data_IF_601875265071
#
_entry.id   IF_601875265071
#
_cell.length_a   1.000
_cell.length_b   1.000
_cell.length_c   1.000
_cell.angle_alpha   90.00
_cell.angle_beta   90.00
_cell.angle_gamma   90.00
#
_symmetry.space_group_name_H-M   'P 1'
#
loop_
_entity.id
_entity.type
_entity.pdbx_description
1 polymer ?
#
# COMPACT_ATOMS: atom_id res chain seq x y z
N UNK A 1 27.45 23.91 -46.38
CA UNK A 1 26.21 24.46 -46.05
C UNK A 1 25.64 23.40 -45.15
N UNK A 2 25.73 24.45 -43.72
CA UNK A 2 25.31 23.51 -42.33
C UNK A 2 23.89 23.82 -41.97
N UNK A 3 23.24 22.54 -41.62
CA UNK A 3 21.70 22.88 -40.33
C UNK A 3 20.69 21.99 -40.77
N UNK A 4 20.48 21.27 -40.00
CA UNK A 4 20.54 20.90 -38.34
C UNK A 4 19.91 19.71 -38.15
N UNK A 5 20.58 19.14 -37.07
CA UNK A 5 19.52 18.00 -36.45
C UNK A 5 18.30 18.64 -35.26
N UNK A 6 17.26 17.79 -36.25
CA UNK A 6 16.00 17.75 -35.28
C UNK A 6 15.91 16.67 -34.16
N UNK A 7 16.54 16.34 -33.07
CA UNK A 7 16.08 15.41 -31.88
C UNK A 7 14.77 15.44 -31.54
N UNK A 8 13.58 14.75 -31.85
CA UNK A 8 12.46 14.57 -30.95
C UNK A 8 12.87 13.64 -29.92
N UNK A 9 12.12 14.12 -28.61
CA UNK A 9 12.82 13.37 -27.36
C UNK A 9 11.97 12.62 -26.57
N UNK A 10 12.12 10.81 -27.28
CA UNK A 10 11.30 9.92 -26.23
C UNK A 10 11.51 10.34 -24.24
N UNK A 11 10.43 10.96 -24.08
CA UNK A 11 10.52 11.28 -22.83
C UNK A 11 9.57 9.99 -22.29
N UNK A 12 10.78 9.15 -21.93
CA UNK A 12 10.28 7.98 -20.95
C UNK A 12 10.55 8.28 -19.43
N UNK A 13 9.20 8.95 -19.01
CA UNK A 13 9.28 9.61 -17.46
C UNK A 13 9.06 8.27 -16.75
N UNK A 14 10.32 7.40 -16.36
CA UNK A 14 10.69 6.36 -15.58
C UNK A 14 11.13 7.39 -14.35
N UNK A 15 9.93 7.38 -13.10
CA UNK A 15 10.39 7.56 -11.97
C UNK A 15 10.93 6.90 -10.87
N UNK A 16 12.10 7.33 -10.80
CA UNK A 16 13.23 6.65 -9.72
C UNK A 16 12.93 7.05 -8.49
N UNK A 17 12.22 5.65 -7.61
CA UNK A 17 12.06 6.39 -5.87
C UNK A 17 12.83 6.27 -5.28
N UNK A 18 14.28 6.80 -5.09
CA UNK A 18 15.11 6.74 -3.91
C UNK A 18 14.61 6.90 -2.18
N UNK A 19 14.01 6.15 -1.46
CA UNK A 19 14.33 6.43 -0.35
C UNK A 19 15.62 6.23 0.32
N UNK A 20 16.00 7.41 1.26
CA UNK A 20 17.33 7.52 1.99
C UNK A 20 16.86 7.68 3.37
N UNK A 21 16.78 6.74 4.39
CA UNK A 21 17.18 6.99 5.38
C UNK A 21 18.08 6.50 6.28
N UNK A 22 18.63 7.13 6.70
CA UNK A 22 20.32 7.25 7.66
C UNK A 22 19.74 7.84 8.89
N UNK A 23 20.64 7.04 9.82
CA UNK A 23 21.18 7.56 11.32
C UNK A 23 22.12 6.30 12.09
N UNK A 24 22.62 6.77 12.35
CA UNK A 24 23.65 6.13 13.27
C UNK A 24 23.87 5.50 14.71
N UNK A 25 24.90 4.34 14.77
CA UNK A 25 25.75 4.06 15.85
C UNK A 25 25.46 4.60 17.59
N UNK A 26 26.00 3.95 18.73
CA UNK A 26 26.61 3.05 19.44
C UNK A 26 25.92 1.79 20.35
N UNK A 27 26.21 0.68 20.67
CA UNK A 27 26.95 -0.10 21.95
C UNK A 27 26.23 -0.91 23.25
N UNK A 28 25.57 -1.24 23.27
CA UNK A 28 26.01 -2.14 24.98
C UNK A 28 24.92 -3.34 24.97
N UNK A 29 25.92 -4.71 24.56
CA UNK A 29 25.22 -5.77 24.83
C UNK A 29 24.24 -6.32 26.12
N UNK A 30 23.17 -7.31 25.65
CA UNK A 30 22.99 -8.50 26.33
C UNK A 30 21.39 -8.35 26.04
N UNK A 31 21.93 -10.40 25.17
CA UNK A 31 20.77 -10.91 24.61
C UNK A 31 20.17 -11.75 25.86
N UNK A 32 18.99 -11.60 25.94
CA UNK A 32 17.02 -12.11 27.11
C UNK A 32 16.45 -13.04 26.35
N UNK A 33 16.50 -14.31 26.73
CA UNK A 33 15.33 -15.57 26.48
C UNK A 33 14.14 -14.87 26.01
N UNK A 34 13.47 -15.47 24.98
CA UNK A 34 12.31 -15.74 24.83
C UNK A 34 11.18 -16.40 25.61
N UNK A 35 10.38 -15.26 26.03
CA UNK A 35 9.20 -15.95 27.25
C UNK A 35 7.96 -16.23 26.08
N UNK A 36 7.70 -17.31 26.15
CA UNK A 36 6.05 -17.95 25.71
C UNK A 36 5.52 -17.81 26.71
N UNK A 37 4.23 -16.64 26.33
CA UNK A 37 2.80 -16.86 27.49
C UNK A 37 2.33 -15.90 27.42
N UNK A 38 0.71 -16.12 26.68
CA UNK A 38 -0.26 -15.64 26.99
C UNK A 38 -0.67 -14.36 26.89
N UNK A 39 -0.03 -13.37 25.91
CA UNK A 39 0.25 -12.64 25.59
C UNK A 39 -0.58 -12.07 24.15
N UNK A 40 -0.97 -13.30 23.32
CA UNK A 40 -2.21 -13.48 22.20
C UNK A 40 -3.75 -12.62 21.98
N UNK A 41 -3.91 -12.52 23.21
CA UNK A 41 -5.25 -12.31 23.21
C UNK A 41 -5.96 -11.00 23.22
N UNK A 42 -4.88 -10.35 23.50
CA UNK A 42 -5.17 -8.72 23.93
C UNK A 42 -4.46 -8.26 22.91
N UNK A 43 -3.49 -8.61 22.00
CA UNK A 43 -2.75 -8.40 21.28
C UNK A 43 -3.66 -8.12 19.87
N UNK A 44 -4.71 -9.65 19.84
CA UNK A 44 -5.92 -9.40 18.89
C UNK A 44 -6.76 -8.46 18.93
N UNK A 45 -7.56 -8.02 19.94
CA UNK A 45 -8.32 -7.33 20.22
C UNK A 45 -7.88 -5.78 20.17
N UNK A 46 -6.64 -5.00 20.79
CA UNK A 46 -6.61 -4.01 20.17
C UNK A 46 -6.65 -3.58 18.56
N UNK A 47 -5.66 -4.64 18.03
CA UNK A 47 -6.01 -4.78 16.17
C UNK A 47 -7.05 -4.69 15.71
N UNK A 48 -8.01 -5.56 16.31
CA UNK A 48 -9.51 -5.79 15.40
C UNK A 48 -10.24 -4.60 15.62
N UNK A 49 -9.97 -4.22 17.40
CA UNK A 49 -10.77 -2.74 17.22
C UNK A 49 -10.44 -1.19 16.66
N UNK A 50 -8.92 -1.50 16.32
CA UNK A 50 -8.68 -0.58 15.35
C UNK A 50 -9.16 -0.83 14.03
N UNK A 51 -8.55 -1.63 13.48
CA UNK A 51 -9.37 -2.23 12.16
C UNK A 51 -10.78 -2.06 11.88
N UNK A 52 -11.46 -2.33 13.10
CA UNK A 52 -13.02 -2.17 12.70
C UNK A 52 -13.32 -0.49 12.58
N UNK A 53 -12.98 0.14 13.78
CA UNK A 53 -13.10 1.64 13.83
C UNK A 53 -12.48 2.47 12.78
N UNK A 54 -11.50 2.12 12.16
CA UNK A 54 -10.21 2.54 11.18
C UNK A 54 -11.15 2.23 9.92
N UNK A 55 -11.77 0.89 9.51
CA UNK A 55 -12.31 0.92 8.11
C UNK A 55 -13.73 1.77 8.20
N UNK A 56 -14.08 2.20 8.84
CA UNK A 56 -15.56 2.93 8.75
C UNK A 56 -14.99 4.17 8.16
N UNK A 57 -14.64 5.50 8.20
CA UNK A 57 -14.31 6.09 7.70
C UNK A 57 -12.74 6.01 6.68
N UNK A 58 -11.58 5.03 6.80
CA UNK A 58 -10.69 4.96 6.02
C UNK A 58 -11.17 4.35 4.49
N UNK A 59 -12.58 3.22 4.68
CA UNK A 59 -13.37 2.55 3.67
C UNK A 59 -12.46 0.90 3.71
N UNK A 60 -13.74 0.36 3.64
CA UNK A 60 -12.71 -1.11 3.01
C UNK A 60 -12.05 -1.54 1.89
N UNK A 61 -11.39 -2.75 1.94
CA UNK A 61 -10.98 -2.66 0.63
C UNK A 61 -11.79 -2.99 -0.55
N UNK A 62 -12.61 -3.13 -0.33
CA UNK A 62 -14.16 -3.14 -1.61
C UNK A 62 -14.25 -1.93 -2.00
N UNK A 63 -14.61 -0.97 -0.71
CA UNK A 63 -14.98 0.54 -1.01
C UNK A 63 -13.67 1.55 -1.72
N UNK A 64 -12.15 1.18 -1.19
CA UNK A 64 -11.07 1.74 -2.10
C UNK A 64 -10.62 1.46 -3.33
N UNK A 65 -10.91 -0.04 -3.62
CA UNK A 65 -11.05 -0.41 -5.50
C UNK A 65 -12.09 0.27 -5.77
N UNK A 66 -13.23 0.76 -5.38
CA UNK A 66 -14.38 1.86 -6.02
C UNK A 66 -14.21 2.94 -6.29
N UNK A 67 -13.30 3.44 -5.14
CA UNK A 67 -12.30 4.94 -5.48
C UNK A 67 -11.51 4.39 -6.47
N UNK A 68 -10.54 3.11 -6.51
CA UNK A 68 -9.18 3.43 -7.83
C UNK A 68 -10.67 3.31 -9.00
N UNK A 69 -11.99 2.81 -9.04
CA UNK A 69 -12.47 3.06 -10.76
C UNK A 69 -12.92 4.63 -10.72
N UNK A 70 -13.24 5.20 -10.04
CA UNK A 70 -13.59 6.65 -10.03
C UNK A 70 -12.57 7.71 -10.45
N UNK A 71 -11.43 7.39 -9.73
CA UNK A 71 -10.01 7.57 -10.02
C UNK A 71 -9.56 7.75 -11.45
N UNK A 72 -9.70 6.64 -12.07
CA UNK A 72 -9.33 6.11 -13.20
C UNK A 72 -10.63 6.60 -14.60
N UNK A 73 -11.47 6.34 -13.98
CA UNK A 73 -12.52 7.23 -15.08
C UNK A 73 -11.99 8.39 -15.14
N UNK A 74 -11.87 9.34 -13.76
CA UNK A 74 -11.93 10.68 -13.86
C UNK A 74 -10.20 11.01 -14.58
N UNK A 75 -9.52 10.24 -14.76
CA UNK A 75 -8.13 10.35 -15.71
C UNK A 75 -8.46 10.00 -17.10
N UNK A 76 -8.82 8.98 -17.47
CA UNK A 76 -8.66 8.26 -18.46
C UNK A 76 -9.53 8.21 -19.23
N UNK A 77 -11.37 8.34 -19.16
CA UNK A 77 -12.30 7.85 -19.25
C UNK A 77 -12.79 8.71 -20.58
N UNK A 78 -12.37 10.19 -20.52
CA UNK A 78 -12.70 11.04 -21.67
C UNK A 78 -11.84 11.00 -22.88
N UNK A 79 -10.42 10.05 -22.41
CA UNK A 79 -9.71 9.87 -23.75
C UNK A 79 -10.17 8.49 -23.74
N UNK A 80 -9.95 7.32 -23.59
CA UNK A 80 -10.99 6.36 -23.89
C UNK A 80 -12.28 6.52 -24.72
N UNK A 81 -12.97 7.02 -24.36
CA UNK A 81 -14.06 7.46 -25.50
C UNK A 81 -13.81 8.30 -26.96
N UNK A 82 -12.93 9.28 -26.65
CA UNK A 82 -12.35 9.87 -27.38
C UNK A 82 -11.51 8.61 -28.48
N UNK A 83 -10.53 7.96 -28.21
CA UNK A 83 -9.97 7.12 -28.94
C UNK A 83 -11.04 6.00 -29.25
N UNK A 84 -11.75 5.61 -28.77
CA UNK A 84 -13.22 4.98 -29.10
C UNK A 84 -13.46 5.44 -30.40
N UNK A 85 -14.07 6.85 -30.74
CA UNK A 85 -14.52 7.51 -31.81
C UNK A 85 -13.67 7.36 -33.24
N UNK A 86 -12.31 7.65 -32.50
CA UNK A 86 -11.34 7.00 -33.55
C UNK A 86 -11.10 6.16 -34.15
N UNK A 87 -11.98 5.00 -33.94
CA UNK A 87 -11.93 3.67 -34.67
C UNK A 87 -10.85 3.17 -33.84
N UNK A 88 -10.21 3.34 -32.42
CA UNK A 88 -9.74 2.63 -31.26
C UNK A 88 -10.08 1.78 -30.41
N UNK A 89 -11.19 0.75 -29.95
CA UNK A 89 -12.16 0.86 -28.92
C UNK A 89 -11.08 -0.28 -27.89
N UNK A 90 -9.90 -0.34 -28.26
CA UNK A 90 -9.25 -1.10 -27.89
C UNK A 90 -8.38 -0.57 -26.54
N UNK A 91 -8.62 0.63 -26.77
CA UNK A 91 -8.17 1.47 -24.96
C UNK A 91 -9.29 1.13 -24.51
N UNK A 92 -8.84 1.11 -22.94
CA UNK A 92 -9.86 0.68 -21.85
C UNK A 92 -9.18 1.67 -20.56
N UNK A 93 -9.56 2.54 -20.08
CA UNK A 93 -9.43 3.29 -19.05
C UNK A 93 -9.24 2.28 -17.81
N UNK A 94 -10.49 1.48 -18.06
CA UNK A 94 -10.37 0.44 -16.93
C UNK A 94 -9.00 -0.15 -16.74
N UNK A 95 -8.14 -0.86 -17.17
CA UNK A 95 -7.04 -1.05 -17.06
C UNK A 95 -6.17 -0.38 -16.07
N UNK A 96 -5.74 0.60 -15.96
CA UNK A 96 -5.44 1.58 -15.30
C UNK A 96 -5.42 1.88 -13.96
N UNK A 97 -6.97 0.89 -13.29
CA UNK A 97 -7.23 1.13 -11.87
C UNK A 97 -6.30 0.45 -11.16
N UNK A 98 -5.62 1.32 -10.43
CA UNK A 98 -4.71 0.69 -9.41
C UNK A 98 -5.99 0.21 -8.13
N UNK A 99 -5.33 -1.37 -7.63
CA UNK A 99 -5.90 -1.72 -6.42
C UNK A 99 -5.47 -1.27 -5.14
N UNK A 100 -6.84 -0.94 -4.46
CA UNK A 100 -6.17 -0.10 -2.92
C UNK A 100 -5.50 -1.42 -2.07
N UNK A 101 -4.21 -1.13 -1.68
CA UNK A 101 -3.24 -2.12 -0.80
C UNK A 101 -3.99 -2.17 0.78
N UNK A 102 -3.51 -3.23 1.22
CA UNK A 102 -3.93 -3.59 2.31
C UNK A 102 -3.60 -2.33 3.12
N UNK A 103 -4.16 -1.92 4.61
CA UNK A 103 -4.52 -0.66 4.86
C UNK A 103 -3.95 -1.13 6.91
N UNK A 104 -3.12 -1.40 7.12
CA UNK A 104 -3.32 -1.07 8.74
C UNK A 104 -3.26 -0.01 9.24
N UNK A 105 -4.22 0.15 10.35
CA UNK A 105 -5.28 1.01 11.24
C UNK A 105 -3.99 1.57 12.38
N UNK A 106 -2.87 0.70 12.88
CA UNK A 106 -2.15 1.41 13.94
C UNK A 106 -0.67 1.56 12.96
N UNK A 107 -0.31 1.84 11.64
CA UNK A 107 0.21 1.41 10.98
C UNK A 107 1.52 2.79 11.09
N UNK A 108 1.22 3.84 11.89
CA UNK A 108 2.13 4.96 12.35
C UNK A 108 2.61 5.07 13.32
N UNK A 109 2.12 3.91 14.36
CA UNK A 109 2.81 3.87 15.53
C UNK A 109 3.90 2.78 15.61
N UNK A 110 4.37 3.32 15.65
CA UNK A 110 6.20 2.04 16.04
C UNK A 110 5.44 0.86 17.33
N UNK A 111 5.30 1.47 18.38
CA UNK A 111 5.31 0.52 19.53
C UNK A 111 3.78 -0.40 19.32
N UNK A 112 2.56 0.24 18.66
CA UNK A 112 1.26 -0.54 18.96
C UNK A 112 0.62 -0.89 17.40
N UNK A 113 1.51 -1.17 16.34
CA UNK A 113 1.38 -1.98 15.33
C UNK A 113 1.21 -3.40 15.39
N UNK A 114 1.11 -4.10 14.46
CA UNK A 114 1.20 -5.17 14.48
C UNK A 114 2.24 -5.77 14.14
N UNK A 115 3.37 -6.65 15.34
CA UNK A 115 4.23 -7.25 15.08
C UNK A 115 4.30 -8.89 13.94
N UNK A 116 3.12 -8.90 13.01
CA UNK A 116 3.39 -9.76 11.83
C UNK A 116 2.89 -9.17 10.48
N UNK A 117 3.33 -8.14 10.31
CA UNK A 117 2.83 -7.27 9.46
C UNK A 117 4.24 -7.40 8.61
N UNK A 118 4.07 -8.48 7.32
CA UNK A 118 5.34 -8.70 6.57
C UNK A 118 4.84 -7.61 5.49
N UNK A 119 5.72 -6.78 5.49
CA UNK A 119 5.20 -4.99 5.59
C UNK A 119 6.22 -5.38 3.78
N UNK A 120 7.20 -6.08 3.77
CA UNK A 120 8.14 -5.84 2.36
C UNK A 120 7.25 -7.49 1.71
N UNK A 121 7.42 -8.65 2.14
CA UNK A 121 6.70 -9.08 1.60
C UNK A 121 5.07 -9.09 0.97
N UNK A 122 4.07 -8.33 1.67
CA UNK A 122 3.22 -7.63 1.32
C UNK A 122 3.17 -6.57 0.03
N UNK A 123 4.05 -5.69 0.13
CA UNK A 123 4.44 -4.40 -0.53
C UNK A 123 4.98 -5.49 -1.97
N UNK A 124 5.55 -5.94 -1.79
CA UNK A 124 6.16 -7.40 -3.31
C UNK A 124 4.63 -8.19 -3.74
N UNK A 125 4.23 -8.46 -3.20
CA UNK A 125 3.04 -8.93 -3.60
C UNK A 125 2.04 -8.24 -4.13
N UNK A 126 1.70 -6.93 -3.64
CA UNK A 126 0.69 -6.45 -4.15
C UNK A 126 1.43 -5.28 -5.32
N UNK A 127 2.66 -5.33 -5.47
CA UNK A 127 3.62 -5.05 -6.75
C UNK A 127 3.41 -5.89 -7.73
N UNK A 128 3.36 -7.38 -7.91
CA UNK A 128 3.45 -8.07 -8.61
C UNK A 128 2.30 -8.38 -9.21
N UNK A 129 1.05 -8.09 -8.63
CA UNK A 129 -0.68 -7.79 -9.02
C UNK A 129 -0.70 -6.47 -9.56
N UNK A 130 -0.19 -5.63 -9.56
CA UNK A 130 0.16 -4.36 -10.21
C UNK A 130 0.71 -4.68 -11.45
N UNK A 131 1.99 -4.91 -11.37
CA UNK A 131 3.03 -5.46 -13.12
C UNK A 131 2.23 -6.38 -13.76
N UNK A 132 1.67 -7.74 -13.17
CA UNK A 132 0.88 -8.24 -14.09
C UNK A 132 0.08 -7.51 -14.87
N UNK A 133 -0.77 -6.84 -14.46
CA UNK A 133 -1.68 -5.61 -14.64
C UNK A 133 -1.33 -4.64 -16.03
N UNK A 134 0.10 -4.21 -15.56
CA UNK A 134 0.90 -3.04 -16.44
C UNK A 134 1.32 -4.22 -17.86
N UNK A 135 1.69 -5.34 -17.19
CA UNK A 135 2.11 -6.59 -18.38
C UNK A 135 1.17 -6.61 -19.60
N UNK A 136 -0.08 -6.99 -19.53
CA UNK A 136 -1.28 -6.97 -20.30
C UNK A 136 -1.39 -5.87 -20.92
N UNK A 137 -1.16 -4.85 -20.48
CA UNK A 137 -1.55 -3.50 -20.78
C UNK A 137 -0.06 -2.95 -22.23
N UNK A 138 1.18 -3.82 -21.95
CA UNK A 138 2.37 -3.45 -22.79
C UNK A 138 1.96 -4.64 -24.11
N UNK A 139 1.43 -4.37 -25.26
CA UNK A 139 1.35 -5.24 -25.58
C UNK A 139 1.85 -5.01 -27.58
N UNK A 140 1.27 -3.70 -27.85
CA UNK A 140 1.53 -2.84 -29.04
C UNK A 140 2.58 -1.66 -29.63
N UNK A 141 3.20 -1.75 -30.45
CA UNK A 141 3.44 -0.58 -30.96
C UNK A 141 2.36 0.15 -31.87
N UNK A 142 1.89 1.41 -31.62
CA UNK A 142 0.79 1.95 -31.85
C UNK A 142 1.42 2.44 -33.21
N UNK A 143 0.48 2.46 -34.17
CA UNK A 143 0.72 2.59 -35.69
C UNK A 143 0.89 4.20 -36.21
N UNK A 144 1.43 4.58 -36.96
CA UNK A 144 1.26 6.21 -37.28
C UNK A 144 0.03 6.53 -37.39
N UNK A 145 -1.42 6.35 -37.64
CA UNK A 145 -2.58 6.93 -37.67
C UNK A 145 -2.98 6.67 -36.22
N UNK A 146 -3.28 5.82 -35.22
CA UNK A 146 -2.98 5.47 -33.68
C UNK A 146 -2.32 6.48 -33.26
N UNK A 147 -0.84 6.71 -33.43
CA UNK A 147 -0.39 7.81 -32.61
C UNK A 147 -1.03 9.43 -32.93
N UNK A 148 -1.44 9.96 -33.95
CA UNK A 148 -2.26 10.56 -34.54
C UNK A 148 -3.66 11.25 -33.99
N UNK A 149 -4.34 9.80 -33.73
CA UNK A 149 -5.84 9.63 -33.09
C UNK A 149 -4.90 10.41 -31.65
N UNK A 150 -4.39 9.54 -31.27
CA UNK A 150 -3.87 9.79 -29.81
C UNK A 150 -3.54 11.59 -29.39
N UNK A 151 -2.89 12.27 -30.48
CA UNK A 151 -1.97 13.61 -30.35
C UNK A 151 -3.98 14.14 -30.41
N UNK A 152 -4.71 13.85 -31.36
CA UNK A 152 -5.64 14.26 -30.86
C UNK A 152 -6.43 14.53 -30.20
N UNK A 153 -6.74 13.16 -29.67
CA UNK A 153 -7.65 12.80 -28.15
C UNK A 153 -7.36 13.68 -27.50
N UNK A 154 -5.83 13.97 -26.70
CA UNK A 154 -4.88 14.29 -25.64
C UNK A 154 -5.36 15.94 -25.70
N UNK A 155 -5.38 16.64 -26.80
CA UNK A 155 -5.37 17.93 -27.32
C UNK A 155 -6.70 18.35 -27.16
N UNK A 156 -7.76 17.58 -27.64
CA UNK A 156 -9.29 17.60 -26.92
C UNK A 156 -9.86 17.22 -25.57
N UNK A 157 -9.15 16.40 -25.01
CA UNK A 157 -9.12 15.91 -23.65
C UNK A 157 -8.51 16.42 -22.69
N UNK A 158 -8.04 17.43 -22.22
CA UNK A 158 -7.54 18.41 -21.39
C UNK A 158 -7.39 17.45 -20.00
N UNK A 159 -5.93 16.42 -19.53
CA UNK A 159 -6.50 15.75 -18.39
C UNK A 159 -6.66 16.13 -16.99
N UNK A 160 -7.38 15.21 -16.69
CA UNK A 160 -8.05 15.94 -14.86
C UNK A 160 -6.86 15.96 -14.06
N UNK A 161 -6.47 16.92 -13.44
CA UNK A 161 -5.74 16.73 -11.74
C UNK A 161 -5.48 16.19 -11.13
N UNK A 162 -4.94 15.28 -10.90
CA UNK A 162 -5.08 14.29 -9.52
C UNK A 162 -5.84 15.21 -8.59
N UNK A 163 -5.54 16.59 -8.39
CA UNK A 163 -6.70 16.64 -6.68
C UNK A 163 -7.83 16.94 -7.22
N UNK A 164 -8.27 16.81 -8.31
CA UNK A 164 -9.64 16.63 -9.06
C UNK A 164 -9.97 15.58 -8.66
N UNK A 165 -9.04 14.40 -9.57
CA UNK A 165 -9.85 12.91 -9.39
C UNK A 165 -9.84 12.65 -8.15
N UNK A 166 -8.76 13.06 -7.08
CA UNK A 166 -8.71 12.75 -5.46
C UNK A 166 -9.92 12.86 -4.75
N UNK A 167 -10.34 14.54 -5.20
CA UNK A 167 -11.46 14.56 -4.36
C UNK A 167 -12.39 14.03 -4.91
N UNK A 168 -13.19 13.27 -6.25
CA UNK A 168 -14.04 12.81 -6.43
C UNK A 168 -14.28 11.15 -5.95
N UNK A 169 -12.93 10.73 -5.86
CA UNK A 169 -12.84 9.39 -5.48
C UNK A 169 -12.33 9.26 -3.92
N UNK A 170 -12.35 10.39 -3.32
CA UNK A 170 -12.41 10.26 -1.14
C UNK A 170 -13.45 11.27 -1.22
N UNK A 171 -13.88 10.42 0.00
CA UNK A 171 -14.85 11.50 0.96
C UNK A 171 -14.00 12.69 1.84
N UNK A 172 -14.47 13.56 1.59
CA UNK A 172 -13.81 14.58 2.59
C UNK A 172 -13.02 14.32 4.07
N UNK A 173 -13.93 14.08 4.37
CA UNK A 173 -14.54 13.64 5.79
C UNK A 173 -13.41 12.32 6.20
N UNK A 174 -13.48 11.17 5.37
CA UNK A 174 -12.44 10.47 5.41
C UNK A 174 -10.94 11.07 5.36
N UNK A 175 -10.53 12.10 4.58
CA UNK A 175 -9.26 12.80 4.57
C UNK A 175 -8.90 13.12 6.04
N UNK A 176 -9.96 14.25 6.51
CA UNK A 176 -9.65 14.47 7.92
C UNK A 176 -9.62 13.49 8.98
N UNK A 177 -10.82 12.42 9.17
CA UNK A 177 -10.31 11.46 9.70
C UNK A 177 -9.09 10.92 10.35
N UNK A 178 -8.39 10.38 8.67
CA UNK A 178 -7.13 9.97 8.76
C UNK A 178 -5.96 10.16 9.36
N UNK A 179 -5.59 12.03 9.04
CA UNK A 179 -5.28 12.83 10.03
C UNK A 179 -5.27 13.05 11.11
N UNK A 180 -6.48 13.40 11.42
CA UNK A 180 -6.62 12.88 13.05
C UNK A 180 -6.30 12.31 13.98
N UNK A 181 -6.22 10.83 13.11
CA UNK A 181 -6.57 9.71 13.88
C UNK A 181 -4.73 9.14 13.87
N UNK A 182 -4.24 9.13 12.80
CA UNK A 182 -3.04 9.61 12.68
C UNK A 182 -1.80 10.11 13.77
N UNK A 183 -2.87 11.54 13.71
CA UNK A 183 -2.03 12.46 14.97
C UNK A 183 -2.15 11.99 16.20
N UNK A 184 -3.34 11.18 16.43
CA UNK A 184 -3.82 10.39 17.69
C UNK A 184 -2.91 9.28 18.10
N UNK A 185 -2.21 8.37 17.19
CA UNK A 185 -0.97 7.73 17.17
C UNK A 185 0.36 7.96 17.34
N UNK A 186 0.53 9.26 16.66
CA UNK A 186 2.00 9.57 16.92
C UNK A 186 1.80 10.02 18.41
N UNK A 187 0.97 10.84 18.90
CA UNK A 187 0.55 11.41 20.31
C UNK A 187 1.13 10.07 21.46
N UNK A 188 0.15 9.33 20.77
CA UNK A 188 0.11 7.64 22.27
C UNK A 188 1.90 7.32 21.85
N UNK A 189 2.40 6.99 20.73
CA UNK A 189 3.60 7.03 20.45
C UNK A 189 5.05 7.37 21.35
N UNK A 190 4.58 9.21 20.96
CA UNK A 190 5.97 9.61 21.79
C UNK A 190 5.05 10.05 23.31
N UNK A 191 4.00 9.54 23.99
CA UNK A 191 3.87 9.33 24.75
C UNK A 191 4.23 7.90 25.71
N UNK A 192 4.35 6.62 25.63
CA UNK A 192 4.46 5.45 25.97
C UNK A 192 5.61 5.33 25.55
N UNK A 193 6.02 5.57 24.08
CA UNK A 193 7.25 5.21 23.61
C UNK A 193 8.86 5.83 23.99
N UNK A 194 9.95 5.26 24.13
CA UNK A 194 11.20 5.71 23.84
C UNK A 194 11.80 5.48 22.62
N UNK A 195 11.48 6.18 21.78
CA UNK A 195 12.14 5.95 20.15
C UNK A 195 13.86 5.28 20.28
N UNK A 196 14.38 6.32 21.31
CA UNK A 196 16.03 6.37 20.88
C UNK A 196 16.28 4.48 21.66
N UNK A 197 15.64 3.88 22.98
CA UNK A 197 15.61 2.85 23.26
C UNK A 197 15.65 1.76 22.06
N UNK A 198 14.30 1.88 21.91
CA UNK A 198 13.85 0.94 20.72
C UNK A 198 14.55 1.29 19.88
N UNK A 199 15.20 2.37 18.80
CA UNK A 199 15.86 2.07 17.55
C UNK A 199 16.87 1.44 18.06
N UNK A 200 18.01 1.93 19.50
CA UNK A 200 19.25 0.81 19.74
C UNK A 200 18.56 -0.61 20.43
N UNK A 201 17.74 -0.50 20.50
CA UNK A 201 17.23 -2.68 20.92
C UNK A 201 17.38 -3.37 19.56
N UNK A 202 16.50 -2.56 18.51
CA UNK A 202 16.09 -3.54 17.20
C UNK A 202 17.81 -3.44 16.53
N UNK A 203 18.68 -2.53 16.45
CA UNK A 203 19.86 -2.33 15.96
C UNK A 203 20.78 -3.59 16.58
N UNK A 204 20.65 -3.90 18.02
CA UNK A 204 21.59 -4.53 18.63
C UNK A 204 21.41 -5.96 18.51
N UNK A 205 19.47 -5.94 18.35
CA UNK A 205 18.90 -7.18 18.25
C UNK A 205 19.07 -7.52 16.56
N UNK A 206 19.09 -6.89 15.50
CA UNK A 206 19.18 -6.86 14.02
C UNK A 206 19.99 -7.52 13.49
N UNK A 207 21.44 -6.89 14.49
CA UNK A 207 22.95 -7.28 13.87
C UNK A 207 23.00 -9.03 14.78
N UNK A 208 22.22 -9.69 15.32
CA UNK A 208 22.08 -10.66 15.86
C UNK A 208 21.56 -11.99 14.74
N UNK A 209 20.55 -11.81 13.74
CA UNK A 209 20.61 -12.35 12.99
C UNK A 209 21.07 -12.87 11.97
N UNK A 210 21.30 -14.15 11.81
CA UNK A 210 22.39 -14.80 10.80
C UNK A 210 21.38 -15.37 9.48
N UNK A 211 21.74 -14.81 8.45
CA UNK A 211 21.66 -14.58 7.08
C UNK A 211 21.75 -16.55 6.74
N UNK A 212 20.90 -16.84 5.74
CA UNK A 212 21.11 -18.25 4.99
C UNK A 212 22.72 -18.40 4.32
N UNK A 213 23.25 -16.99 4.05
CA UNK A 213 24.53 -17.59 3.75
C UNK A 213 25.61 -17.54 4.63
N UNK A 214 25.66 -16.98 5.67
CA UNK A 214 25.99 -17.15 7.49
C UNK A 214 26.99 -15.32 7.30
N UNK A 215 26.33 -14.89 6.29
CA UNK A 215 26.65 -12.94 6.54
C UNK A 215 26.42 -12.69 7.66
N UNK A 216 27.06 -11.70 8.23
CA UNK A 216 26.85 -11.07 9.27
C UNK A 216 26.23 -10.01 8.57
N UNK A 217 25.01 -9.30 8.85
CA UNK A 217 24.17 -8.07 8.91
C UNK A 217 24.29 -6.67 9.84
N UNK A 218 24.01 -5.79 9.04
CA UNK A 218 23.80 -4.40 10.46
C UNK A 218 22.42 -4.33 10.43
N UNK A 219 21.69 -3.70 10.97
CA UNK A 219 20.06 -3.10 11.41
C UNK A 219 19.99 -2.27 9.84
N UNK A 220 21.11 -1.35 9.40
CA UNK A 220 20.74 -0.45 8.41
C UNK A 220 21.05 -1.22 6.95
N UNK A 221 21.78 -2.31 6.82
CA UNK A 221 21.80 -3.09 5.77
C UNK A 221 20.72 -4.21 5.48
N UNK A 222 19.89 -4.62 6.37
CA UNK A 222 19.40 -4.95 6.27
C UNK A 222 17.82 -4.74 5.04
N UNK A 223 17.42 -3.99 5.28
CA UNK A 223 16.57 -3.58 3.95
C UNK A 223 17.28 -3.79 2.95
N UNK A 224 18.49 -3.16 2.19
CA UNK A 224 19.56 -3.54 1.20
C UNK A 224 19.31 -5.44 1.06
N UNK A 225 19.54 -6.21 2.22
CA UNK A 225 19.88 -7.19 2.10
C UNK A 225 18.54 -8.15 1.20
N UNK A 226 17.08 -7.35 2.23
CA UNK A 226 15.91 -7.95 1.30
C UNK A 226 15.54 -7.53 -0.06
N UNK A 227 15.93 -6.62 -0.27
CA UNK A 227 15.75 -5.90 -1.59
C UNK A 227 16.71 -6.66 -2.77
N UNK A 228 17.58 -6.90 -2.32
CA UNK A 228 18.64 -7.98 -3.16
C UNK A 228 17.98 -9.37 -3.45
N UNK A 229 17.55 -9.57 -2.30
CA UNK A 229 16.85 -11.30 -1.87
C UNK A 229 15.54 -11.82 -2.50
N UNK A 230 14.72 -10.48 -2.91
CA UNK A 230 13.96 -10.34 -3.02
C UNK A 230 13.32 -11.71 -4.41
N UNK A 231 12.17 -12.56 -4.18
CA UNK A 231 12.14 -13.40 -5.38
C UNK A 231 12.05 -12.90 -6.58
N UNK A 232 12.07 -13.51 -7.81
CA UNK A 232 11.54 -13.15 -9.18
C UNK A 232 10.24 -13.16 -8.93
N UNK A 233 9.75 -12.05 -10.12
CA UNK A 233 7.89 -12.06 -10.18
C UNK A 233 7.53 -12.71 -10.13
N UNK A 234 8.38 -14.22 -11.08
CA UNK A 234 7.39 -15.98 -11.22
C UNK A 234 7.69 -16.17 -9.75
N UNK A 235 8.31 -15.70 -9.24
CA UNK A 235 7.91 -16.91 -7.86
C UNK A 235 7.61 -15.87 -6.51
N UNK A 236 6.70 -15.02 -6.67
CA UNK A 236 6.41 -14.00 -6.00
C UNK A 236 4.69 -14.57 -6.34
N UNK A 237 3.96 -14.89 -5.23
CA UNK A 237 2.35 -15.31 -5.43
C UNK A 237 1.69 -13.99 -5.25
N UNK A 238 0.78 -14.25 -5.84
CA UNK A 238 -0.58 -13.25 -5.79
C UNK A 238 -1.45 -12.98 -4.80
N UNK A 239 -1.90 -12.13 -4.04
CA UNK A 239 -2.44 -11.57 -2.73
C UNK A 239 -3.60 -12.72 -2.89
N UNK A 240 -4.06 -13.63 -4.00
CA UNK A 240 -4.78 -14.24 -4.06
C UNK A 240 -4.28 -15.61 -3.73
N UNK A 241 -3.45 -16.18 -3.67
CA UNK A 241 -2.87 -17.42 -3.68
C UNK A 241 -2.73 -18.05 -2.96
N UNK A 242 -2.90 -19.31 -2.63
CA UNK A 242 -2.80 -20.08 -1.35
C UNK A 242 -1.77 -20.34 -0.93
N UNK A 243 -1.34 -20.44 0.53
CA UNK A 243 -0.32 -20.38 1.26
C UNK A 243 0.53 -22.20 0.48
N UNK A 244 -0.08 -23.39 -0.06
CA UNK A 244 0.26 -24.25 0.13
C UNK A 244 1.03 -24.39 -1.48
N UNK A 245 0.87 -22.93 -2.44
CA UNK A 245 0.88 -23.35 -3.63
C UNK A 245 2.92 -22.22 -3.71
N UNK A 246 2.79 -22.03 -2.37
CA UNK A 246 4.33 -20.73 -2.19
C UNK A 246 5.19 -21.20 -2.48
N UNK A 247 6.79 -20.78 -3.32
CA UNK A 247 7.48 -21.27 -3.86
C UNK A 247 8.52 -21.37 -2.36
N UNK A 248 9.70 -22.07 -2.59
CA UNK A 248 10.79 -22.17 -1.73
C UNK A 248 11.36 -20.72 -1.29
N UNK A 249 11.93 -20.37 -2.22
CA UNK A 249 12.71 -19.04 -2.61
C UNK A 249 11.45 -17.72 -1.79
N UNK A 250 10.22 -17.85 -1.41
CA UNK A 250 9.18 -16.77 -1.16
C UNK A 250 9.08 -17.23 0.17
N UNK A 251 9.14 -18.52 0.26
CA UNK A 251 9.06 -19.20 2.08
C UNK A 251 10.41 -18.82 2.67
N UNK A 252 11.83 -18.75 1.74
CA UNK A 252 13.09 -18.81 2.77
C UNK A 252 12.74 -16.68 2.81
N UNK A 253 12.38 -15.91 2.21
CA UNK A 253 12.50 -14.77 1.93
C UNK A 253 11.17 -14.44 3.39
N UNK A 254 10.50 -15.14 3.38
CA UNK A 254 9.30 -14.49 4.64
C UNK A 254 9.59 -15.09 5.60
N UNK A 255 10.98 -15.98 5.40
CA UNK A 255 11.49 -16.18 7.24
C UNK A 255 12.58 -15.14 7.44
N UNK A 256 13.34 -14.46 6.65
CA UNK A 256 14.22 -13.50 6.96
C UNK A 256 13.49 -12.19 7.48
N UNK A 257 12.20 -11.74 6.72
CA UNK A 257 11.21 -11.02 7.40
C UNK A 257 10.86 -11.23 8.59
N UNK A 258 10.33 -12.26 9.09
CA UNK A 258 9.98 -12.84 10.49
C UNK A 258 10.84 -12.70 11.47
N UNK A 259 12.48 -13.17 10.91
CA UNK A 259 12.90 -13.22 12.12
C UNK A 259 13.34 -11.69 12.54
N UNK A 260 13.25 -10.71 11.74
CA UNK A 260 13.10 -9.29 12.03
C UNK A 260 12.22 -8.87 12.63
N UNK A 261 10.79 -9.18 12.31
CA UNK A 261 9.53 -8.99 12.79
C UNK A 261 9.59 -9.47 14.08
N UNK A 262 10.24 -10.62 14.84
CA UNK A 262 11.20 -11.05 15.84
C UNK A 262 11.45 -10.28 16.50
N UNK A 263 12.39 -9.68 16.21
CA UNK A 263 13.63 -8.72 17.06
C UNK A 263 12.65 -7.29 17.29
N UNK A 264 11.92 -6.51 16.33
CA UNK A 264 11.42 -5.52 16.53
C UNK A 264 9.94 -5.33 17.65
N UNK A 265 9.25 -6.70 18.04
CA UNK A 265 8.18 -7.39 18.26
C UNK A 265 9.06 -7.56 20.29
N UNK A 266 10.30 -8.18 20.40
CA UNK A 266 10.80 -8.23 21.39
C UNK A 266 11.61 -6.69 21.93
N UNK A 267 11.90 -5.77 21.12
CA UNK A 267 12.27 -4.33 21.63
C UNK A 267 10.78 -3.49 22.02
N UNK A 268 9.84 -3.94 21.81
CA UNK A 268 8.25 -2.80 21.83
C UNK A 268 7.29 -3.44 22.28
N UNK A 269 7.52 -5.08 22.90
CA UNK A 269 6.25 -5.81 23.50
C UNK A 269 5.53 -5.27 24.62
N UNK A 270 7.50 -5.02 25.63
CA UNK A 270 6.81 -4.27 27.16
C UNK A 270 5.72 -3.15 27.08
N UNK A 271 6.19 -2.31 26.22
CA UNK A 271 5.09 -1.01 26.06
C UNK A 271 3.94 -1.10 25.73
N UNK A 272 3.96 -1.99 24.15
CA UNK A 272 2.62 -2.43 23.85
C UNK A 272 2.06 -3.19 24.88
N UNK A 273 2.11 -4.40 25.89
CA UNK A 273 1.22 -5.07 26.73
C UNK A 273 1.17 -3.76 28.06
N UNK A 274 2.24 -3.02 28.26
CA UNK A 274 1.67 -1.88 29.28
C UNK A 274 0.74 -1.01 29.06
N UNK A 275 0.51 -0.70 27.71
CA UNK A 275 -0.06 0.66 27.42
C UNK A 275 -1.39 0.27 26.23
N UNK A 276 -1.64 -1.19 25.63
CA UNK A 276 -2.65 -1.62 24.89
C UNK A 276 -3.77 -1.10 24.94
N UNK A 277 -4.30 -1.55 26.33
CA UNK A 277 -5.49 -0.88 27.02
C UNK A 277 -5.73 0.67 26.90
N UNK A 278 -4.77 1.65 26.68
CA UNK A 278 -4.82 2.99 26.96
C UNK A 278 -4.99 3.33 25.56
N UNK A 279 -4.51 3.10 24.68
CA UNK A 279 -4.35 2.78 23.50
C UNK A 279 -5.72 2.17 22.78
N UNK A 280 -6.63 1.52 23.01
CA UNK A 280 -7.55 0.88 22.94
C UNK A 280 -8.91 1.90 23.46
N UNK A 281 -8.97 1.97 24.56
CA UNK A 281 -9.81 3.61 25.65
C UNK A 281 -9.48 4.28 24.55
N UNK A 282 -8.42 4.83 23.90
CA UNK A 282 -7.97 6.70 22.47
C UNK A 282 -8.68 6.19 21.12
N UNK A 283 -8.76 4.52 21.05
CA UNK A 283 -9.54 4.48 19.51
C UNK A 283 -11.09 4.78 19.89
N UNK A 284 -11.35 4.01 21.31
CA UNK A 284 -12.96 4.08 21.74
C UNK A 284 -13.36 5.12 21.32
N UNK A 285 -12.40 6.63 22.51
CA UNK A 285 -12.99 8.07 22.37
C UNK A 285 -13.09 8.59 21.06
N UNK A 286 -11.90 8.39 20.16
CA UNK A 286 -11.99 8.94 18.65
C UNK A 286 -13.15 8.17 18.13
N UNK A 287 -13.89 7.04 18.00
CA UNK A 287 -14.85 6.93 17.25
C UNK A 287 -16.46 7.10 18.00
N UNK A 288 -16.27 7.27 19.20
CA UNK A 288 -17.44 8.16 20.21
C UNK A 288 -17.20 10.14 19.39
N UNK A 289 -16.20 10.22 19.74
CA UNK A 289 -16.13 11.95 19.40
C UNK A 289 -16.01 12.74 18.14
N UNK A 290 -16.27 11.30 17.11
CA UNK A 290 -15.94 11.52 15.78
C UNK A 290 -17.26 10.51 15.04
N UNK A 291 -18.27 10.72 15.96
CA UNK A 291 -19.52 9.69 15.31
C UNK A 291 -20.35 10.39 14.18
N UNK A 292 -20.25 12.11 14.24
CA UNK A 292 -20.97 12.45 13.23
C UNK A 292 -19.95 11.92 11.52
N UNK A 293 -18.66 12.61 11.96
CA UNK A 293 -17.96 12.50 10.95
C UNK A 293 -17.68 11.48 10.28
N UNK A 294 -17.67 10.04 11.17
CA UNK A 294 -17.42 9.19 10.30
C UNK A 294 -18.68 8.46 9.79
N UNK A 295 -19.87 8.96 10.33
CA UNK A 295 -21.46 8.27 9.63
C UNK A 295 -21.06 9.41 8.36
N UNK A 296 -20.82 10.62 7.92
CA UNK A 296 -20.26 11.06 6.93
C UNK A 296 -19.98 10.53 5.67
N UNK A 297 -18.35 9.79 6.39
CA UNK A 297 -17.31 9.67 5.54
C UNK A 297 -17.88 7.92 4.91
N UNK A 298 -18.45 7.27 5.92
CA UNK A 298 -19.31 6.02 5.72
C UNK A 298 -20.58 5.91 4.32
N UNK A 299 -21.36 7.00 4.52
CA UNK A 299 -22.01 7.65 3.64
C UNK A 299 -21.76 8.22 1.59
N UNK A 300 -20.46 8.51 1.58
CA UNK A 300 -19.40 9.18 1.37
C UNK A 300 -18.93 8.14 0.69
N UNK A 301 -18.28 6.53 1.37
CA UNK A 301 -17.63 5.61 0.27
C UNK A 301 -19.13 5.25 -0.08
N UNK A 302 -20.33 4.69 0.22
CA UNK A 302 -21.18 4.02 -0.21
C UNK A 302 -21.58 5.27 -1.85
N UNK A 303 -21.36 6.29 -1.87
CA UNK A 303 -21.99 6.92 -2.71
C UNK A 303 -20.45 6.76 -4.05
N UNK A 304 -19.39 6.58 -3.68
CA UNK A 304 -18.42 6.42 -4.40
C UNK A 304 -18.55 4.65 -4.79
N UNK A 305 -18.63 3.74 -4.41
CA UNK A 305 -19.56 2.58 -4.59
C UNK A 305 -20.52 2.83 -5.49
N UNK A 306 -21.51 3.36 -5.12
CA UNK A 306 -22.63 3.58 -6.17
C UNK A 306 -22.25 3.92 -7.95
N UNK A 307 -21.33 5.23 -7.55
CA UNK A 307 -20.92 5.84 -8.88
C UNK A 307 -19.89 4.53 -9.35
N UNK A 308 -19.51 3.74 -8.84
CA UNK A 308 -17.99 2.59 -9.47
C UNK A 308 -18.98 1.97 -9.94
N UNK A 309 -20.15 1.45 -9.78
CA UNK A 309 -20.56 0.44 -10.14
C UNK A 309 -21.80 0.83 -11.66
N UNK A 310 -21.94 2.17 -11.51
CA UNK A 310 -22.09 3.03 -12.86
C UNK A 310 -21.43 2.23 -13.89
N UNK A 311 -19.82 2.34 -14.11
CA UNK A 311 -18.66 2.18 -14.39
C UNK A 311 -18.67 0.73 -14.87
N UNK A 312 -19.58 -0.56 -13.96
CA UNK A 312 -18.89 -1.51 -14.30
C UNK A 312 -18.45 -2.33 -12.99
N UNK A 313 -18.46 -1.44 -12.02
CA UNK A 313 -17.88 -2.41 -10.68
C UNK A 313 -18.83 -3.27 -9.95
N UNK A 314 -18.29 -4.40 -9.78
CA UNK A 314 -19.39 -5.21 -8.85
C UNK A 314 -18.64 -5.43 -7.77
N UNK A 315 -17.39 -5.66 -7.37
CA UNK A 315 -16.50 -5.56 -5.96
C UNK A 315 -15.68 -6.51 -6.30
N UNK A 316 -15.15 -6.81 -7.98
CA UNK A 316 -13.88 -7.66 -8.25
C UNK A 316 -12.67 -6.89 -8.30
N UNK A 317 -11.81 -7.16 -8.32
CA UNK A 317 -10.01 -6.94 -8.47
C UNK A 317 -10.07 -7.13 -10.06
N UNK A 318 -9.44 -6.35 -10.63
CA UNK A 318 -8.59 -6.98 -11.86
C UNK A 318 -9.85 -5.80 -13.22
N UNK A 319 -9.30 -6.48 -14.27
CA UNK A 319 -9.68 -5.45 -15.70
C UNK A 319 -11.59 -5.75 -15.61
N UNK A 320 -12.26 -4.94 -16.46
CA UNK A 320 -13.58 -4.91 -16.12
C UNK A 320 -14.30 -5.49 -17.67
N UNK A 321 -13.16 -5.37 -18.52
CA UNK A 321 -13.69 -6.14 -20.15
C UNK A 321 -13.47 -7.28 -20.26
N UNK A 322 -14.14 -8.41 -19.03
CA UNK A 322 -14.38 -9.55 -19.34
C UNK A 322 -15.58 -10.31 -19.04
N UNK A 323 -16.74 -9.25 -18.88
CA UNK A 323 -18.03 -9.32 -18.28
C UNK A 323 -19.24 -8.59 -18.68
N UNK A 324 -18.92 -7.83 -19.44
CA UNK A 324 -20.21 -6.58 -19.88
C UNK A 324 -20.43 -7.26 -21.06
N UNK A 325 -21.75 -7.46 -21.78
CA UNK A 325 -21.61 -7.82 -22.93
C UNK A 325 -22.03 -6.80 -23.73
N UNK A 326 -20.96 -6.39 -24.62
CA UNK A 326 -21.29 -5.02 -25.21
C UNK A 326 -22.01 -5.27 -26.31
N UNK A 327 -23.47 -4.22 -25.86
CA UNK A 327 -24.25 -3.77 -26.75
C UNK A 327 -24.07 -2.72 -27.84
#
# INVERSE_FOLDING_TARGET
MTSARRNLAAGAAGALVAVVVSISYVLGSNVLPLRTSDSSADTDQLQAEANAVFSRFNGTVEQRNASGVIQAWALNGAMDQCMSEAGYPQWDWSATRNLAPRTNALATSVFFTDPQGGSYSHALMDVVDASRLEEDLRSEELSEAETEAVRGCVNNTPPTSDDTASRQSTPSEAVQLRSEWWSMLTALDAKYGDSEAYASCFRDGADQIATPEGEQLTADTWVMYLGSHAPAGSETPSTTDPPSTYSSAWNAYTGLEADLESVDWACRSSVYEEHSDEVLDAVSRFAVDNAAAIAAAEDGWDTIVTRAAQLGFHGQSGSLDGQTPKN
#
